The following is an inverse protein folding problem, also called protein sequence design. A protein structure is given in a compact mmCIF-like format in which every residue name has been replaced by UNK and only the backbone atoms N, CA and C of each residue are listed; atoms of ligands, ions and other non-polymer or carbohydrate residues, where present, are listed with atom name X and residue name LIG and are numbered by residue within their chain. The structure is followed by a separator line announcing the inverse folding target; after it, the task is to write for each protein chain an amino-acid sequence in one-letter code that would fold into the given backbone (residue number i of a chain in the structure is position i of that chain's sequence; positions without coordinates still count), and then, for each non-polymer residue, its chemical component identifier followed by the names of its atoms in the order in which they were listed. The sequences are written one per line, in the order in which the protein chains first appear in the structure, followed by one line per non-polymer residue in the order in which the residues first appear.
data_IF_265979422002
#
_entry.id   IF_265979422002
#
_cell.length_a   1.000
_cell.length_b   1.000
_cell.length_c   1.000
_cell.angle_alpha   90.00
_cell.angle_beta   90.00
_cell.angle_gamma   90.00
#
_symmetry.space_group_name_H-M   'P 1'
#
loop_
_entity.id
_entity.type
_entity.pdbx_description
1 polymer ?
#
# COMPACT_ATOMS: atom_id res chain seq x y z
N UNK A 1 -11.37 -1.68 10.72
CA UNK A 1 -11.20 -2.46 10.05
C UNK A 1 -10.12 -2.96 10.47
N UNK A 2 -9.77 -4.08 10.82
CA UNK A 2 -8.35 -4.86 11.50
C UNK A 2 -8.22 -5.40 9.67
N UNK A 3 -7.36 -4.74 8.82
CA UNK A 3 -7.09 -5.15 7.51
C UNK A 3 -6.34 -5.68 7.69
N UNK A 4 -5.09 -5.54 8.91
CA UNK A 4 -3.71 -6.46 8.72
C UNK A 4 -3.93 -7.87 9.12
N UNK A 5 -5.09 -8.10 10.01
CA UNK A 5 -5.76 -9.80 10.50
C UNK A 5 -6.64 -9.94 9.10
N UNK A 6 -6.49 -10.66 8.19
CA UNK A 6 -7.24 -11.45 7.65
C UNK A 6 -8.23 -12.48 8.26
N UNK A 7 -9.61 -12.43 8.28
CA UNK A 7 -10.34 -13.33 8.69
C UNK A 7 -10.67 -14.73 8.24
N UNK A 8 -10.66 -15.68 9.21
CA UNK A 8 -10.55 -17.36 8.70
C UNK A 8 -11.75 -17.66 7.48
N UNK A 9 -13.04 -16.92 7.56
CA UNK A 9 -13.81 -16.79 6.53
C UNK A 9 -13.85 -16.94 5.56
N UNK A 10 -13.39 -17.03 4.80
CA UNK A 10 -12.59 -17.41 3.57
C UNK A 10 -12.83 -15.92 2.75
N UNK A 11 -13.53 -15.05 2.77
CA UNK A 11 -13.86 -14.15 2.64
C UNK A 11 -12.72 -13.11 1.63
N UNK A 12 -12.59 -12.71 0.38
CA UNK A 12 -11.51 -11.71 -0.24
C UNK A 12 -12.18 -10.46 0.45
N UNK A 13 -11.15 -9.72 0.85
CA UNK A 13 -11.24 -8.40 1.65
C UNK A 13 -10.30 -7.31 0.73
N UNK A 14 -10.36 -6.04 0.30
CA UNK A 14 -9.67 -5.33 -0.31
C UNK A 14 -9.73 -3.85 0.16
N UNK A 15 -8.47 -3.21 0.91
CA UNK A 15 -8.44 -1.93 1.80
C UNK A 15 -7.79 -1.06 0.88
N UNK A 16 -8.40 -0.48 -0.11
CA UNK A 16 -7.60 0.89 -0.48
C UNK A 16 -6.81 1.91 0.60
N UNK A 17 -5.75 2.51 0.37
CA UNK A 17 -4.42 2.64 0.65
C UNK A 17 -4.11 3.95 0.30
N UNK A 18 -4.80 4.77 -0.62
CA UNK A 18 -4.65 6.41 -1.19
C UNK A 18 -4.15 5.79 -2.71
N UNK A 19 -4.40 6.57 -3.63
CA UNK A 19 -3.66 6.64 -5.11
C UNK A 19 -4.25 5.08 -5.54
N UNK A 20 -3.31 4.53 -6.30
CA UNK A 20 -3.55 3.20 -7.07
C UNK A 20 -3.11 1.88 -5.77
N UNK A 21 -3.33 2.45 -4.58
CA UNK A 21 -2.30 1.29 -3.72
C UNK A 21 -3.76 0.65 -3.39
N UNK A 22 -3.48 -0.57 -2.98
CA UNK A 22 -4.30 -2.03 -2.50
C UNK A 22 -3.59 -2.80 -1.82
N UNK A 23 -4.37 -3.20 -0.38
CA UNK A 23 -3.80 -4.37 0.23
C UNK A 23 -5.01 -5.46 -0.07
N UNK A 24 -4.98 -6.43 -0.27
CA UNK A 24 -5.45 -7.51 -0.41
C UNK A 24 -5.20 -8.91 0.53
N UNK A 25 -6.51 -9.23 1.36
CA UNK A 25 -6.02 -10.35 2.36
C UNK A 25 -7.17 -11.80 1.83
N UNK A 26 -6.85 -12.43 2.16
CA UNK A 26 -7.08 -13.85 2.49
C UNK A 26 -7.05 -14.84 2.66
N UNK A 27 -7.42 -15.36 3.84
CA UNK A 27 -7.12 -16.33 4.47
C UNK A 27 -5.61 -15.82 5.14
N UNK A 28 -4.40 -16.33 5.13
CA UNK A 28 -3.22 -16.14 5.67
C UNK A 28 -2.66 -15.23 4.60
N UNK A 29 -3.19 -15.43 3.24
CA UNK A 29 -2.33 -14.38 1.96
C UNK A 29 -2.55 -12.92 1.97
N UNK A 30 -1.62 -11.86 1.96
CA UNK A 30 -1.38 -10.67 2.23
C UNK A 30 -1.09 -10.17 1.22
N UNK A 31 -1.39 -9.54 0.02
CA UNK A 31 -1.08 -8.93 -1.26
C UNK A 31 -0.97 -7.54 -1.18
N UNK A 32 0.49 -6.29 -1.17
CA UNK A 32 0.40 -5.40 -1.73
C UNK A 32 0.06 -5.05 -2.91
N UNK A 33 -0.33 -4.23 -3.81
CA UNK A 33 -0.45 -3.48 -4.77
C UNK A 33 -0.56 -1.95 -4.83
N UNK A 34 0.50 -1.45 -5.76
CA UNK A 34 0.75 -0.13 -5.99
C UNK A 34 1.12 0.78 -4.84
N UNK A 35 1.33 0.40 -3.70
CA UNK A 35 1.61 1.12 -2.40
C UNK A 35 2.47 2.01 -2.30
N UNK A 36 1.45 3.23 -2.66
CA UNK A 36 2.40 4.52 -2.20
C UNK A 36 2.34 5.33 -0.66
N UNK A 37 2.45 5.11 0.15
CA UNK A 37 2.66 5.58 1.32
C UNK A 37 3.31 6.30 2.07
N UNK A 38 3.98 7.00 1.08
CA UNK A 38 5.18 7.70 1.26
C UNK A 38 4.65 9.45 0.67
N UNK A 39 5.61 10.11 0.69
CA UNK A 39 5.28 11.36 -0.68
C UNK A 39 6.57 11.57 -1.44
N UNK A 40 6.84 9.86 -2.10
CA UNK A 40 8.12 10.24 -2.95
C UNK A 40 7.95 10.83 -4.23
N UNK A 41 6.67 11.28 -4.90
CA UNK A 41 6.48 11.92 -6.20
C UNK A 41 6.46 13.33 -5.70
N UNK A 42 6.74 13.71 -4.41
CA UNK A 42 6.41 15.29 -3.99
C UNK A 42 7.96 15.74 -4.41
N UNK A 43 7.98 17.28 -5.49
CA UNK A 43 9.18 17.99 -5.71
C UNK A 43 9.99 18.99 -4.97
N UNK A 44 10.58 19.45 -4.91
CA UNK A 44 11.44 20.44 -4.27
C UNK A 44 10.24 21.78 -3.63
N UNK A 45 8.93 21.90 -4.89
CA UNK A 45 8.62 23.00 -4.76
C UNK A 45 7.27 22.48 -4.07
N UNK A 46 6.87 21.34 -3.29
CA UNK A 46 5.84 20.63 -2.86
C UNK A 46 4.53 20.37 -3.96
N UNK A 47 5.21 20.21 -5.59
CA UNK A 47 4.12 19.54 -6.18
C UNK A 47 3.56 18.19 -6.27
N UNK A 48 3.05 17.44 -6.83
CA UNK A 48 2.76 16.22 -7.00
C UNK A 48 2.80 15.47 -5.21
N UNK A 49 2.36 16.06 -4.31
CA UNK A 49 2.35 15.81 -3.23
C UNK A 49 1.17 14.99 -2.96
N UNK A 50 1.19 13.83 -2.05
CA UNK A 50 0.42 12.78 -2.29
C UNK A 50 -1.09 13.79 -1.66
N UNK A 51 -2.41 13.95 -2.03
CA UNK A 51 -3.83 13.94 -1.98
C UNK A 51 -4.33 13.59 -0.64
N UNK A 52 -3.76 12.33 -0.25
CA UNK A 52 -4.73 11.31 0.97
C UNK A 52 -3.60 11.41 2.12
N UNK A 53 -3.52 11.58 3.28
CA UNK A 53 -3.05 10.80 4.14
C UNK A 53 -2.61 9.73 4.16
N UNK A 54 -1.79 8.46 4.29
CA UNK A 54 -0.87 7.34 4.72
C UNK A 54 -1.98 6.45 5.90
N UNK A 55 -2.97 5.87 5.39
CA UNK A 55 -3.72 4.52 6.00
C UNK A 55 -2.60 4.16 7.53
N UNK A 56 -1.57 3.87 6.92
CA UNK A 56 -0.62 3.48 7.37
C UNK A 56 0.79 3.89 7.47
N UNK A 57 1.99 3.24 8.30
CA UNK A 57 3.40 3.46 7.84
C UNK A 57 3.77 1.78 6.97
N UNK A 58 5.00 1.94 6.50
CA UNK A 58 4.98 0.61 5.28
C UNK A 58 5.34 -0.20 6.72
N UNK A 59 6.17 0.05 7.72
CA UNK A 59 6.28 -0.89 8.52
C UNK A 59 5.31 -1.41 9.19
N UNK A 60 4.48 -0.79 9.65
CA UNK A 60 3.00 -1.72 9.81
C UNK A 60 2.45 -2.71 9.06
N UNK A 61 2.98 -2.68 7.66
CA UNK A 61 2.17 -4.01 7.19
C UNK A 61 3.30 -5.41 7.02
N UNK A 62 2.21 -6.54 7.34
CA UNK A 62 3.22 -7.79 7.19
C UNK A 62 2.68 -8.05 5.41
N UNK A 63 3.43 -8.34 4.66
CA UNK A 63 2.75 -8.65 2.98
C UNK A 63 3.52 -9.79 2.62
N UNK A 64 2.64 -10.72 2.47
CA UNK A 64 3.44 -11.94 1.32
C UNK A 64 4.32 -11.87 0.39
N UNK A 65 3.84 -10.76 -0.39
CA UNK A 65 3.53 -10.17 -2.38
C UNK A 65 3.16 -8.78 -1.91
N UNK A 66 4.45 -8.41 -2.59
CA UNK A 66 4.65 -6.71 -2.80
C UNK A 66 4.41 -6.58 -4.36
N UNK A 67 3.36 -6.06 -5.15
CA UNK A 67 3.70 -5.97 -6.59
C UNK A 67 3.46 -4.59 -7.01
N UNK A 68 4.22 -4.26 -8.18
CA UNK A 68 4.02 -2.71 -8.48
C UNK A 68 4.15 -2.66 -10.08
N UNK A 69 2.78 -2.57 -10.82
CA UNK A 69 2.27 -1.81 -11.56
C UNK A 69 3.11 -2.01 -13.06
N UNK A 70 4.04 -0.87 -12.64
CA UNK A 70 4.65 -0.56 -13.66
C UNK A 70 6.14 0.58 -12.49
N UNK A 71 6.85 1.34 -12.93
CA UNK A 71 8.03 1.82 -12.39
C UNK A 71 7.76 3.27 -11.92
N UNK A 72 7.06 4.09 -12.60
CA UNK A 72 6.73 4.92 -11.99
C UNK A 72 6.07 5.67 -10.20
N UNK A 73 7.14 6.27 -9.38
CA UNK A 73 6.83 6.72 -8.43
C UNK A 73 5.65 6.80 -7.96
N UNK A 74 4.47 6.74 -8.26
CA UNK A 74 3.09 6.83 -7.11
C UNK A 74 2.46 5.35 -7.28
N UNK A 75 3.74 4.23 -8.38
CA UNK A 75 3.15 3.06 -8.06
C UNK A 75 4.70 2.10 -7.62
N UNK A 76 5.86 2.47 -7.81
CA UNK A 76 7.02 1.76 -7.41
C UNK A 76 8.10 2.74 -6.30
N UNK A 77 7.06 3.00 -5.30
CA UNK A 77 7.43 3.70 -3.65
C UNK A 77 8.36 3.06 -3.05
N UNK A 78 9.77 3.33 -3.01
CA UNK A 78 10.79 2.68 -1.86
C UNK A 78 10.30 2.68 -1.03
N UNK A 79 9.65 4.36 -0.43
CA UNK A 79 9.01 4.03 0.69
C UNK A 79 8.38 3.28 1.83
N UNK A 80 7.65 3.27 1.06
CA UNK A 80 6.47 2.21 1.02
C UNK A 80 6.91 0.50 1.22
N UNK A 81 7.84 0.03 0.67
CA UNK A 81 8.20 -1.57 0.79
C UNK A 81 8.71 -1.66 2.41
N UNK A 82 8.03 -2.65 2.95
CA UNK A 82 7.78 -2.78 4.25
C UNK A 82 9.33 -3.67 4.56
N UNK A 83 10.23 -3.09 5.11
CA UNK A 83 11.54 -3.67 5.91
C UNK A 83 12.12 -3.31 7.37
#
# INVERSE_FOLDING_TARGET
MDWKNAPADGAVRLAWTGGAGFVITFQSLRIGIDLYLSDACRDENGAFKRLTLPPCRAEDLELDYLISTHDHGDHFDAGSVPI
#
